data_IF_418159429573
#
_entry.id   IF_418159429573
#
_cell.length_a   1.000
_cell.length_b   1.000
_cell.length_c   1.000
_cell.angle_alpha   90.00
_cell.angle_beta   90.00
_cell.angle_gamma   90.00
#
_symmetry.space_group_name_H-M   'P 1'
#
loop_
_entity.id
_entity.type
_entity.pdbx_description
1 polymer ?
#
# COMPACT_ATOMS: atom_id res chain seq x y z
N UNK A 1 18.24 -9.74 6.39
CA UNK A 1 19.20 -9.74 5.63
C UNK A 1 19.40 -9.47 4.28
N UNK A 2 18.31 -8.65 3.87
CA UNK A 2 18.01 -8.07 2.48
C UNK A 2 17.49 -6.83 2.71
N UNK A 3 17.96 -5.67 3.95
CA UNK A 3 17.96 -4.14 3.83
C UNK A 3 18.70 -4.03 3.18
N UNK A 4 17.96 -3.14 1.86
CA UNK A 4 19.00 -2.16 1.39
C UNK A 4 19.83 -2.71 0.29
N UNK A 5 19.32 -4.14 0.20
CA UNK A 5 20.45 -4.87 -1.32
C UNK A 5 20.32 -4.64 -2.50
N UNK A 6 19.25 -3.83 -3.27
CA UNK A 6 18.64 -3.65 -4.32
C UNK A 6 19.65 -1.73 -3.84
N UNK A 7 18.83 -1.21 -3.58
CA UNK A 7 18.65 -0.04 -3.21
C UNK A 7 20.40 0.09 -3.35
N UNK A 8 21.30 -0.40 -2.55
CA UNK A 8 22.81 -0.41 -2.48
C UNK A 8 23.09 -0.82 -3.84
N UNK A 9 22.87 -1.58 -4.29
CA UNK A 9 23.23 -2.21 -5.73
C UNK A 9 23.01 -1.30 -7.02
N UNK A 10 21.94 -0.92 -7.23
CA UNK A 10 21.31 0.64 -8.25
C UNK A 10 22.44 1.60 -7.73
N UNK A 11 22.59 2.19 -6.65
CA UNK A 11 23.38 3.14 -6.08
C UNK A 11 24.68 3.23 -6.54
N UNK A 12 25.55 1.98 -6.41
CA UNK A 12 26.74 1.38 -6.68
C UNK A 12 27.14 1.52 -7.94
N UNK A 13 26.44 0.81 -8.95
CA UNK A 13 26.09 0.95 -10.21
C UNK A 13 25.80 2.37 -11.41
N UNK A 14 24.98 2.80 -10.94
CA UNK A 14 24.05 4.39 -11.70
C UNK A 14 24.79 5.48 -10.79
N UNK A 15 24.90 5.59 -9.54
CA UNK A 15 24.90 6.62 -8.54
C UNK A 15 23.46 6.94 -8.36
N UNK A 16 23.49 7.53 -7.15
CA UNK A 16 22.32 8.26 -6.66
C UNK A 16 21.86 9.77 -7.30
N UNK A 17 20.49 10.09 -7.44
CA UNK A 17 20.44 11.53 -7.54
C UNK A 17 20.08 12.15 -6.74
N UNK A 18 20.32 13.92 -6.89
CA UNK A 18 20.88 14.69 -5.82
C UNK A 18 19.73 14.93 -5.11
N UNK A 19 19.79 14.62 -3.55
CA UNK A 19 19.02 14.81 -2.67
C UNK A 19 18.32 16.57 -2.79
N UNK A 20 18.40 16.96 -3.45
CA UNK A 20 17.89 18.37 -3.75
C UNK A 20 16.77 18.62 -4.69
N UNK A 21 16.12 17.72 -5.08
CA UNK A 21 14.49 17.58 -6.74
C UNK A 21 13.95 16.69 -5.67
N UNK A 22 12.93 16.54 -4.61
CA UNK A 22 12.04 15.98 -3.99
C UNK A 22 11.06 15.52 -5.12
N UNK A 23 11.27 15.84 -6.54
CA UNK A 23 10.66 15.27 -7.56
C UNK A 23 11.43 13.48 -8.04
N UNK A 24 12.93 13.74 -7.81
CA UNK A 24 13.39 12.46 -8.26
C UNK A 24 13.76 11.61 -6.98
N UNK A 25 13.30 10.61 -6.88
CA UNK A 25 13.63 9.35 -6.18
C UNK A 25 14.74 9.33 -5.97
N UNK A 26 15.55 8.95 -4.56
CA UNK A 26 17.19 8.76 -4.30
C UNK A 26 17.79 8.11 -5.12
N UNK A 27 17.43 6.67 -6.11
CA UNK A 27 17.87 6.03 -6.90
C UNK A 27 17.03 5.90 -7.93
N UNK A 28 17.55 5.94 -9.74
CA UNK A 28 16.73 5.29 -10.04
C UNK A 28 16.49 3.67 -10.19
N UNK A 29 15.12 3.89 -9.98
CA UNK A 29 14.63 2.15 -9.49
C UNK A 29 13.79 1.43 -10.73
N UNK A 30 14.90 0.92 -11.59
CA UNK A 30 15.05 0.19 -12.89
C UNK A 30 13.69 -1.07 -12.53
N UNK A 31 13.43 -1.48 -11.13
CA UNK A 31 12.72 -2.67 -10.91
C UNK A 31 11.39 -2.33 -10.54
N UNK A 32 11.07 -1.01 -10.12
CA UNK A 32 9.81 -0.08 -10.59
C UNK A 32 9.39 -0.11 -11.45
N UNK A 33 10.45 0.32 -12.37
CA UNK A 33 9.69 1.09 -14.12
C UNK A 33 9.68 -0.24 -14.81
N UNK A 34 10.02 -1.51 -14.10
CA UNK A 34 10.09 -2.92 -14.86
C UNK A 34 8.23 -3.09 -14.98
N UNK A 35 8.41 -3.14 -13.32
CA UNK A 35 6.46 -3.47 -13.01
C UNK A 35 5.63 -2.87 -13.53
N UNK A 36 5.74 -1.93 -13.67
CA UNK A 36 4.70 -0.65 -14.07
C UNK A 36 4.41 -1.05 -15.52
N UNK A 37 5.80 -1.15 -16.31
CA UNK A 37 5.55 -1.62 -17.90
C UNK A 37 4.87 -2.58 -18.06
N UNK A 38 5.18 -3.69 -17.10
CA UNK A 38 4.50 -5.56 -17.19
C UNK A 38 2.99 -5.03 -17.23
N UNK A 39 2.92 -4.09 -15.95
CA UNK A 39 1.12 -4.20 -15.09
C UNK A 39 1.17 -3.72 -16.36
N UNK A 40 1.32 -2.37 -16.84
CA UNK A 40 0.60 -1.45 -18.32
C UNK A 40 0.41 -2.83 -19.67
N UNK A 41 1.40 -3.68 -19.52
CA UNK A 41 1.34 -4.66 -20.65
C UNK A 41 -0.04 -6.27 -20.29
N UNK A 42 -0.15 -6.04 -19.12
CA UNK A 42 -0.94 -6.90 -18.96
C UNK A 42 -2.82 -5.98 -19.02
N UNK A 43 -2.50 -5.08 -18.63
CA UNK A 43 -3.88 -4.41 -17.89
C UNK A 43 -4.32 -3.88 -19.89
N UNK A 44 -3.37 -3.80 -21.36
CA UNK A 44 -4.16 -4.08 -22.23
C UNK A 44 -4.53 -5.24 -22.80
N UNK A 45 -4.62 -6.03 -21.99
CA UNK A 45 -4.96 -7.08 -22.65
C UNK A 45 -5.94 -8.01 -22.27
N UNK A 46 -7.12 -7.01 -21.56
CA UNK A 46 -8.50 -7.56 -21.04
C UNK A 46 -8.98 -7.23 -20.19
N UNK A 47 -10.00 -6.40 -19.89
CA UNK A 47 -10.77 -6.19 -18.07
C UNK A 47 -11.53 -7.51 -17.41
N UNK A 48 -11.86 -8.20 -18.38
CA UNK A 48 -12.69 -9.84 -17.54
C UNK A 48 -11.33 -10.57 -16.84
N UNK A 49 -10.39 -10.95 -17.32
CA UNK A 49 -9.28 -11.33 -16.64
C UNK A 49 -8.75 -10.70 -15.15
N UNK A 50 -8.75 -9.35 -15.55
CA UNK A 50 -8.09 -8.47 -14.91
C UNK A 50 -8.81 -8.11 -13.37
N UNK A 51 -10.20 -8.14 -13.68
CA UNK A 51 -10.91 -8.18 -12.50
C UNK A 51 -10.87 -9.34 -11.38
N UNK A 52 -10.94 -10.61 -11.63
CA UNK A 52 -10.62 -11.82 -10.76
C UNK A 52 -9.37 -11.98 -10.36
N UNK A 53 -7.89 -11.65 -11.35
CA UNK A 53 -6.97 -11.73 -10.73
C UNK A 53 -6.82 -10.63 -9.25
N UNK A 54 -7.09 -9.35 -9.91
CA UNK A 54 -7.09 -8.53 -8.65
C UNK A 54 -7.94 -8.81 -7.14
N UNK A 55 -9.13 -9.18 -7.81
CA UNK A 55 -9.81 -9.96 -5.97
C UNK A 55 -9.12 -10.87 -5.37
N UNK A 56 -8.67 -11.87 -5.85
CA UNK A 56 -7.82 -12.99 -5.68
C UNK A 56 -6.46 -12.29 -5.04
N UNK A 57 -5.69 -11.73 -5.76
CA UNK A 57 -4.45 -10.73 -5.10
C UNK A 57 -4.75 -9.71 -3.92
N UNK A 58 -6.06 -9.05 -3.91
CA UNK A 58 -6.32 -8.44 -2.69
C UNK A 58 -7.07 -9.33 -1.64
N UNK A 59 -7.23 -10.35 -1.75
CA UNK A 59 -7.77 -11.64 -0.59
C UNK A 59 -6.37 -12.29 -0.09
N UNK A 60 -5.41 -12.47 -0.87
CA UNK A 60 -4.04 -13.11 -0.51
C UNK A 60 -3.47 -12.00 -0.21
N UNK A 61 -3.57 -10.81 0.23
CA UNK A 61 -2.90 -9.77 0.85
C UNK A 61 -3.90 -9.71 2.06
N UNK A 62 -4.79 -9.42 1.64
CA UNK A 62 -5.75 -9.75 3.35
C UNK A 62 -5.06 -10.44 4.01
N UNK A 63 -5.37 -11.52 3.62
CA UNK A 63 -4.71 -12.69 4.49
C UNK A 63 -3.73 -12.88 5.19
N UNK A 64 -2.86 -12.24 4.50
CA UNK A 64 -1.01 -12.11 4.84
C UNK A 64 -1.13 -10.66 6.01
N UNK A 65 -2.01 -9.79 5.63
CA UNK A 65 -1.94 -8.66 6.85
C UNK A 65 -2.25 -9.33 7.71
N UNK A 66 -3.62 -10.13 7.86
CA UNK A 66 -4.61 -10.44 9.01
C UNK A 66 -3.36 -11.54 9.81
N UNK A 67 -2.88 -12.35 8.95
CA UNK A 67 -1.96 -13.51 9.69
C UNK A 67 -1.09 -12.80 10.13
N UNK A 68 -0.21 -11.48 9.92
CA UNK A 68 0.94 -10.72 10.17
C UNK A 68 1.09 -10.21 11.81
N UNK A 69 -0.39 -9.82 11.61
CA UNK A 69 -1.02 -8.69 12.52
C UNK A 69 -1.67 -9.71 13.73
N UNK A 70 -1.89 -10.45 13.79
CA UNK A 70 -2.50 -11.90 14.47
C UNK A 70 -1.10 -12.58 15.17
N UNK A 71 -0.31 -13.05 14.23
CA UNK A 71 1.52 -13.29 15.02
C UNK A 71 1.75 -11.86 16.21
N UNK A 72 1.46 -10.63 15.38
CA UNK A 72 2.52 -9.71 16.46
C UNK A 72 1.29 -9.50 17.95
N UNK A 73 -0.12 -9.80 17.57
CA UNK A 73 -0.90 -10.01 18.79
C UNK A 73 -1.18 -11.04 19.64
N UNK A 74 -0.25 -12.44 19.44
CA UNK A 74 -0.79 -13.52 20.22
C UNK A 74 0.76 -13.52 20.64
N UNK A 75 2.09 -12.86 19.59
CA UNK A 75 3.13 -13.16 21.04
C UNK A 75 3.24 -11.77 21.12
N UNK A 76 2.67 -11.41 22.14
CA UNK A 76 3.49 -9.99 22.62
C UNK A 76 4.47 -9.62 23.49
N UNK A 77 5.08 -8.52 23.88
CA UNK A 77 6.65 -8.53 24.22
C UNK A 77 6.76 -9.41 25.91
N UNK A 78 6.73 -10.74 26.29
CA UNK A 78 7.13 -10.91 27.19
C UNK A 78 8.06 -10.47 27.93
N UNK A 79 8.29 -9.35 27.85
CA UNK A 79 9.28 -8.51 29.07
C UNK A 79 9.16 -7.62 30.18
N UNK A 80 9.09 -8.29 31.57
CA UNK A 80 8.67 -7.57 32.76
C UNK A 80 8.71 -6.12 33.04
N UNK A 81 9.96 -5.35 32.00
CA UNK A 81 10.34 -4.39 32.49
C UNK A 81 9.85 -2.91 31.32
N UNK A 82 9.26 -3.46 29.85
CA UNK A 82 8.91 -1.90 29.26
C UNK A 82 7.23 -2.55 29.47
N UNK A 83 6.59 -1.30 29.75
CA UNK A 83 5.34 -0.52 30.09
C UNK A 83 4.64 -0.42 28.01
N UNK A 84 3.94 -0.43 28.07
CA UNK A 84 3.28 -0.09 26.63
C UNK A 84 3.67 1.89 26.15
N UNK A 85 4.06 2.23 27.32
CA UNK A 85 4.46 3.60 27.11
C UNK A 85 5.43 3.75 28.07
N UNK A 86 6.82 3.62 27.96
CA UNK A 86 7.80 3.88 28.75
C UNK A 86 7.55 5.19 28.88
N UNK A 87 7.64 5.51 30.24
CA UNK A 87 8.18 7.18 30.84
C UNK A 87 9.21 7.84 30.44
N UNK A 88 10.74 6.90 30.40
CA UNK A 88 11.91 7.15 29.90
C UNK A 88 11.74 7.69 28.03
N UNK A 89 11.01 7.47 27.81
CA UNK A 89 10.57 7.81 26.28
C UNK A 89 9.93 8.70 26.03
N UNK A 90 8.89 9.61 26.50
CA UNK A 90 8.18 10.35 25.92
C UNK A 90 6.59 9.86 26.40
N UNK A 91 6.74 8.26 27.09
CA UNK A 91 5.12 7.93 27.34
C UNK A 91 4.28 7.44 25.95
N UNK A 92 3.08 7.85 26.31
CA UNK A 92 2.31 7.72 25.05
C UNK A 92 1.97 8.77 23.59
N UNK A 93 2.38 10.14 24.70
CA UNK A 93 2.90 10.77 23.33
C UNK A 93 3.76 11.68 23.60
N UNK A 94 5.10 10.80 22.87
CA UNK A 94 6.49 11.39 22.56
C UNK A 94 6.81 12.24 21.73
N UNK A 95 5.89 12.90 21.13
CA UNK A 95 6.14 14.00 20.06
C UNK A 95 5.13 15.25 20.62
N UNK A 96 4.43 14.54 21.26
CA UNK A 96 2.95 15.76 21.94
C UNK A 96 1.38 15.53 20.84
N UNK A 97 0.80 16.50 21.49
CA UNK A 97 -0.20 16.70 20.22
C UNK A 97 0.23 16.71 18.69
N UNK A 98 1.39 18.05 18.50
CA UNK A 98 1.91 17.90 17.55
C UNK A 98 1.91 16.91 16.44
N UNK A 99 2.91 16.06 17.02
CA UNK A 99 3.25 14.84 16.31
C UNK A 99 2.09 13.83 16.23
N UNK A 100 0.98 13.51 16.77
CA UNK A 100 0.06 12.85 16.77
C UNK A 100 -0.72 13.18 15.35
N UNK A 101 -1.32 14.72 15.73
CA UNK A 101 -1.45 15.40 14.01
C UNK A 101 -1.02 14.92 13.07
N UNK A 102 0.67 15.28 13.04
CA UNK A 102 0.97 15.01 11.61
C UNK A 102 1.55 13.78 11.41
N UNK A 103 0.82 12.61 12.41
CA UNK A 103 1.45 11.04 11.83
C UNK A 103 -0.17 10.90 11.38
N UNK A 104 -1.17 11.36 12.15
CA UNK A 104 -2.25 11.09 11.66
C UNK A 104 -2.56 11.50 9.89
N UNK A 105 -1.85 12.48 9.71
CA UNK A 105 -1.70 13.58 8.09
C UNK A 105 -1.28 12.12 7.53
N UNK A 106 0.19 11.74 8.04
CA UNK A 106 0.76 10.74 7.16
C UNK A 106 -0.07 9.12 6.82
N UNK A 107 -0.93 9.12 8.00
CA UNK A 107 -1.79 8.02 7.99
C UNK A 107 -2.92 8.06 7.43
N UNK A 108 -2.93 9.34 6.62
CA UNK A 108 -4.93 9.82 6.14
C UNK A 108 -3.68 9.17 3.95
N UNK A 109 -2.85 8.89 3.95
CA UNK A 109 -2.33 8.83 2.77
C UNK A 109 -2.64 7.05 2.15
N UNK A 110 -2.57 6.32 3.32
CA UNK A 110 -3.01 5.21 3.44
C UNK A 110 -4.82 4.74 3.00
N UNK A 111 -5.45 5.85 2.93
CA UNK A 111 -6.95 5.65 2.76
C UNK A 111 -6.80 6.15 1.49
N UNK A 112 -6.14 6.76 0.41
CA UNK A 112 -5.99 6.84 -0.91
C UNK A 112 -6.18 5.57 -2.10
N UNK A 113 -7.49 5.70 -2.48
CA UNK A 113 -8.05 4.67 -3.45
C UNK A 113 -9.33 4.32 -3.36
N UNK A 114 -9.96 4.79 -2.13
CA UNK A 114 -11.27 4.82 -1.71
C UNK A 114 -12.70 5.03 -3.03
N UNK A 115 -11.64 6.27 -3.64
CA UNK A 115 -12.24 6.92 -4.94
C UNK A 115 -12.32 6.24 -6.47
N UNK A 116 -11.40 4.89 -6.06
CA UNK A 116 -11.44 4.27 -7.12
C UNK A 116 -12.50 2.68 -7.42
N UNK A 117 -13.25 3.42 -6.20
CA UNK A 117 -14.84 2.50 -6.35
C UNK A 117 -15.63 2.99 -6.88
N UNK A 118 -16.14 5.02 -7.13
CA UNK A 118 -16.65 5.26 -8.02
C UNK A 118 -16.67 5.27 -9.21
N UNK A 119 -15.35 4.88 -9.64
CA UNK A 119 -15.11 5.00 -11.22
C UNK A 119 -15.42 3.27 -11.89
N UNK A 120 -15.93 2.53 -10.63
CA UNK A 120 -16.67 1.17 -11.15
C UNK A 120 -18.20 1.52 -11.32
N UNK A 121 -18.64 2.11 -10.69
CA UNK A 121 -19.80 2.74 -10.58
C UNK A 121 -20.75 2.08 -11.85
N UNK A 122 -20.35 2.43 -12.69
CA UNK A 122 -20.57 1.99 -14.08
C UNK A 122 -20.80 0.67 -14.78
N UNK A 123 -20.24 -0.65 -13.67
CA UNK A 123 -20.44 -1.83 -13.69
C UNK A 123 -20.89 -2.61 -12.74
N UNK A 124 -21.57 -1.52 -11.60
CA UNK A 124 -22.65 -1.94 -10.54
C UNK A 124 -24.11 -2.17 -11.48
N UNK A 125 -24.47 -3.44 -10.14
CA UNK A 125 -25.74 -3.44 -10.67
C UNK A 125 -26.68 -2.59 -10.23
N UNK A 126 -26.74 -2.06 -9.14
CA UNK A 126 -27.31 -0.92 -8.60
C UNK A 126 -26.39 0.30 -7.69
N UNK A 127 -25.86 1.29 -8.79
CA UNK A 127 -24.84 2.04 -8.04
C UNK A 127 -25.17 3.24 -7.06
N UNK A 128 -26.85 3.45 -6.86
CA UNK A 128 -27.65 4.02 -5.86
C UNK A 128 -27.57 3.50 -4.77
N UNK A 129 -27.19 2.29 -4.63
CA UNK A 129 -27.52 1.75 -3.02
C UNK A 129 -26.19 1.07 -3.10
N UNK A 130 -25.79 0.43 -3.80
CA UNK A 130 -24.39 -0.39 -3.87
C UNK A 130 -22.60 0.14 -4.04
N UNK A 131 -23.01 1.50 -4.74
CA UNK A 131 -21.77 2.31 -3.91
C UNK A 131 -21.54 2.64 -2.93
N UNK A 132 -22.69 3.62 -2.18
CA UNK A 132 -22.31 3.85 -0.44
C UNK A 132 -21.96 3.24 0.25
N UNK A 133 -22.91 1.63 0.00
CA UNK A 133 -22.58 0.37 1.03
C UNK A 133 -21.26 0.15 0.91
N UNK A 134 -20.44 -0.06 -0.42
CA UNK A 134 -19.24 -0.62 -0.81
C UNK A 134 -18.37 0.06 -0.04
N UNK A 135 -18.40 1.52 -0.20
CA UNK A 135 -17.27 2.47 0.16
C UNK A 135 -17.48 2.49 2.05
N UNK A 136 -18.87 2.35 2.32
CA UNK A 136 -18.55 2.65 3.97
C UNK A 136 -18.27 1.29 5.02
N UNK A 137 -18.60 0.00 4.27
CA UNK A 137 -18.36 -1.28 4.36
C UNK A 137 -16.45 -1.71 4.06
N UNK A 138 -15.88 -1.26 3.00
CA UNK A 138 -14.35 -1.06 2.73
C UNK A 138 -13.68 -0.10 3.94
N UNK A 139 -14.03 0.81 3.97
CA UNK A 139 -13.59 2.27 4.76
C UNK A 139 -13.47 1.92 6.20
N UNK A 140 -14.85 1.15 6.91
CA UNK A 140 -14.75 0.89 8.16
C UNK A 140 -14.15 -0.69 8.91
N UNK A 141 -13.89 -1.25 7.20
CA UNK A 141 -13.24 -2.72 7.80
C UNK A 141 -11.70 -2.23 7.54
N UNK A 142 -11.11 -1.64 6.58
CA UNK A 142 -9.83 -1.66 6.58
C UNK A 142 -9.31 -0.75 8.22
N UNK A 143 -10.14 0.26 8.27
CA UNK A 143 -9.93 1.30 9.70
C UNK A 143 -9.92 0.43 10.55
N UNK A 144 -10.61 -0.72 11.06
CA UNK A 144 -10.33 -1.85 12.04
C UNK A 144 -9.02 -2.45 11.92
N UNK A 145 -8.61 -2.75 10.81
CA UNK A 145 -7.78 -3.61 10.56
C UNK A 145 -6.38 -2.94 10.28
N UNK A 146 -6.07 -1.64 10.15
CA UNK A 146 -4.94 -0.44 10.41
C UNK A 146 -4.79 -0.52 11.99
N UNK A 147 -5.84 -0.11 12.68
CA UNK A 147 -5.92 0.55 14.00
C UNK A 147 -5.39 -1.13 14.70
N UNK A 148 -5.90 -2.31 14.33
CA UNK A 148 -5.14 -3.82 14.91
C UNK A 148 -3.72 -3.81 14.44
N UNK A 149 -3.87 -3.42 13.27
CA UNK A 149 -2.41 -3.90 12.55
C UNK A 149 -0.97 -2.96 13.45
N UNK A 150 -1.47 -1.31 14.12
CA UNK A 150 -1.05 -0.53 14.33
C UNK A 150 -0.53 -1.33 15.68
N UNK A 151 -1.63 -1.61 16.97
CA UNK A 151 -1.71 -1.93 17.36
C UNK A 151 -0.53 -3.17 17.88
N UNK A 152 -0.84 -4.12 16.65
CA UNK A 152 0.07 -5.29 16.50
C UNK A 152 1.32 -5.18 16.96
N UNK A 153 2.11 -3.95 16.09
CA UNK A 153 3.65 -3.68 15.87
C UNK A 153 4.08 -3.31 17.18
N UNK A 154 3.00 -2.35 17.74
CA UNK A 154 3.59 -1.48 18.93
C UNK A 154 3.75 -2.45 19.70
N UNK A 155 3.09 -3.27 20.40
CA UNK A 155 2.87 -4.34 21.34
C UNK A 155 4.37 -5.41 20.93
N UNK A 156 4.71 -5.87 19.79
CA UNK A 156 5.79 -6.63 18.80
C UNK A 156 6.93 -6.28 19.41
N UNK A 157 7.35 -4.93 18.90
CA UNK A 157 8.44 -4.27 18.68
C UNK A 157 8.68 -2.59 19.70
N UNK A 158 9.45 -2.33 20.56
CA UNK A 158 9.59 -1.35 21.07
C UNK A 158 9.22 0.09 20.16
N UNK A 159 8.34 1.07 19.68
CA UNK A 159 7.86 2.03 18.81
C UNK A 159 8.91 2.74 18.20
N UNK A 160 9.94 2.89 19.02
CA UNK A 160 11.41 3.78 18.42
C UNK A 160 12.20 2.83 17.60
N UNK A 161 12.03 1.43 17.57
CA UNK A 161 13.11 0.78 16.50
C UNK A 161 12.03 0.43 15.61
N UNK A 162 11.15 0.57 15.13
CA UNK A 162 9.54 0.64 13.85
C UNK A 162 10.45 1.50 13.16
N UNK A 163 10.92 0.14 11.90
CA UNK A 163 11.39 0.89 10.60
C UNK A 163 10.06 1.58 9.62
N UNK A 164 10.79 2.32 9.25
CA UNK A 164 9.74 3.17 8.16
C UNK A 164 9.36 2.74 7.34
N UNK A 165 10.28 1.91 6.41
CA UNK A 165 9.77 1.48 5.09
C UNK A 165 9.34 0.22 5.14
N UNK A 166 10.43 -0.84 5.80
CA UNK A 166 9.13 -2.09 5.79
C UNK A 166 9.49 -2.78 7.35
N UNK A 167 8.34 -1.86 8.48
CA UNK A 167 7.55 -2.12 9.43
C UNK A 167 7.56 -3.32 10.02
N UNK A 168 6.58 -4.50 9.54
CA UNK A 168 6.03 -5.68 9.44
C UNK A 168 7.18 -6.52 9.38
N UNK A 169 7.79 -6.74 8.15
CA UNK A 169 9.12 -7.48 8.22
C UNK A 169 9.92 -7.45 8.52
N UNK A 170 10.96 -6.17 9.11
CA UNK A 170 11.78 -5.47 10.25
C UNK A 170 11.36 -6.12 11.43
N UNK A 171 10.00 -6.08 11.69
CA UNK A 171 9.86 -6.15 13.08
C UNK A 171 9.47 -7.99 13.58
N UNK A 172 9.44 -8.86 12.63
CA UNK A 172 9.38 -10.09 12.38
C UNK A 172 10.92 -10.71 12.62
N UNK A 173 11.38 -9.84 11.49
CA UNK A 173 12.94 -10.35 11.57
C UNK A 173 13.55 -9.94 12.99
N UNK A 174 13.41 -8.96 13.87
CA UNK A 174 14.00 -8.53 14.65
C UNK A 174 13.61 -9.84 16.14
N UNK A 175 12.28 -10.74 15.71
CA UNK A 175 12.09 -11.76 16.52
C UNK A 175 12.38 -12.87 16.07
N UNK A 176 13.30 -13.04 15.36
CA UNK A 176 14.04 -14.54 14.70
C UNK A 176 12.84 -15.08 13.67
N UNK A 177 11.53 -14.92 13.79
CA UNK A 177 10.28 -15.67 12.74
C UNK A 177 10.52 -15.87 11.45
N UNK A 178 11.56 -16.20 10.88
CA UNK A 178 12.32 -16.29 9.19
C UNK A 178 10.90 -16.50 8.48
N UNK A 179 10.17 -17.68 8.66
CA UNK A 179 9.13 -18.04 8.07
C UNK A 179 8.20 -17.06 7.63
N UNK A 180 7.57 -16.27 8.35
CA UNK A 180 6.78 -15.06 8.66
C UNK A 180 7.14 -13.78 7.83
N UNK A 181 8.65 -13.93 8.31
CA UNK A 181 8.90 -12.63 7.70
C UNK A 181 8.91 -12.93 5.96
N UNK A 182 9.50 -14.11 5.40
CA UNK A 182 9.32 -14.07 4.17
C UNK A 182 7.89 -14.08 3.40
N UNK A 183 6.98 -14.83 4.27
CA UNK A 183 5.27 -14.75 4.04
C UNK A 183 4.83 -12.99 3.78
N UNK A 184 5.16 -12.52 4.73
CA UNK A 184 4.55 -11.12 4.72
C UNK A 184 5.70 -10.37 3.86
N UNK A 185 6.82 -10.67 3.10
CA UNK A 185 7.27 -9.99 2.66
C UNK A 185 7.10 -10.02 0.87
N UNK A 186 6.68 -11.41 0.89
CA UNK A 186 6.00 -11.81 -0.43
C UNK A 186 4.37 -11.35 -0.36
N UNK A 187 4.01 -11.09 0.41
CA UNK A 187 2.83 -10.34 0.72
C UNK A 187 2.87 -9.02 0.19
N UNK A 188 3.30 -8.13 0.99
CA UNK A 188 3.81 -6.78 0.75
C UNK A 188 4.35 -6.55 -0.55
N UNK A 189 4.80 -6.80 -1.35
CA UNK A 189 5.16 -7.24 -3.01
C UNK A 189 3.96 -7.30 -3.80
N UNK A 190 3.51 -8.35 -3.37
CA UNK A 190 2.02 -8.38 -3.97
C UNK A 190 0.82 -7.47 -3.75
N UNK A 191 0.81 -6.90 -2.54
CA UNK A 191 -0.20 -6.25 -1.93
C UNK A 191 0.55 -4.52 -2.80
N UNK A 192 1.64 -4.16 -3.25
CA UNK A 192 2.04 -3.14 -3.74
C UNK A 192 1.65 -3.06 -5.06
N UNK A 193 2.17 -4.53 -5.75
CA UNK A 193 1.48 -4.41 -7.39
C UNK A 193 0.28 -4.13 -7.25
N UNK A 194 -0.89 -4.69 -6.20
CA UNK A 194 -2.19 -5.07 -6.53
C UNK A 194 -2.83 -3.09 -6.72
N UNK A 195 -2.23 -2.94 -5.65
CA UNK A 195 -2.11 -1.25 -5.53
C UNK A 195 -2.18 -0.51 -6.86
N UNK A 196 -0.78 -0.66 -7.00
CA UNK A 196 -0.30 0.26 -8.77
C UNK A 196 -1.42 -0.35 -9.70
N UNK A 197 -1.70 -1.59 -9.73
CA UNK A 197 -2.48 -2.12 -10.77
C UNK A 197 -4.09 -1.60 -10.57
N UNK A 198 -4.43 -1.25 -9.49
CA UNK A 198 -5.52 -0.82 -9.59
C UNK A 198 -6.01 0.88 -9.77
N UNK A 199 -4.42 1.45 -9.12
CA UNK A 199 -3.99 3.32 -9.70
C UNK A 199 -4.48 3.00 -11.75
N UNK A 200 -3.59 2.46 -11.99
CA UNK A 200 -3.70 2.58 -13.41
C UNK A 200 -4.66 2.05 -14.46
N UNK A 201 -5.69 1.26 -13.31
CA UNK A 201 -7.13 0.77 -14.18
C UNK A 201 -7.95 2.11 -14.17
N UNK A 202 -7.73 2.58 -13.16
CA UNK A 202 -8.75 3.68 -13.23
C UNK A 202 -8.14 5.42 -13.71
N UNK A 203 -6.94 5.57 -13.97
CA UNK A 203 -6.47 6.63 -14.77
C UNK A 203 -6.90 6.61 -16.12
N UNK A 204 -6.80 5.74 -17.39
CA UNK A 204 -7.62 5.74 -18.59
C UNK A 204 -9.10 6.07 -18.59
N UNK A 205 -9.96 5.69 -17.52
CA UNK A 205 -11.48 6.29 -17.25
C UNK A 205 -11.38 7.46 -17.16
N UNK A 206 -10.83 7.97 -16.34
CA UNK A 206 -10.23 9.96 -15.50
C UNK A 206 -9.88 10.61 -17.09
N UNK A 207 -9.04 10.61 -17.64
CA UNK A 207 -8.03 10.53 -18.81
C UNK A 207 -9.06 10.60 -20.00
N UNK A 208 -10.14 9.30 -20.10
CA UNK A 208 -10.72 9.46 -21.54
C UNK A 208 -12.33 10.73 -21.15
N UNK A 209 -12.71 10.58 -19.96
CA UNK A 209 -13.66 11.63 -19.46
C UNK A 209 -13.26 12.95 -19.34
N UNK A 210 -12.00 13.59 -19.37
CA UNK A 210 -11.37 14.50 -19.41
C UNK A 210 -10.99 14.96 -20.88
N UNK A 211 -10.87 14.04 -22.02
CA UNK A 211 -10.91 14.21 -23.27
C UNK A 211 -12.08 14.41 -23.96
N UNK A 212 -13.24 13.60 -23.45
CA UNK A 212 -14.52 14.30 -23.89
C UNK A 212 -14.94 15.15 -23.39
N UNK A 213 -14.64 15.42 -21.89
CA UNK A 213 -15.34 17.37 -21.50
C UNK A 213 -14.54 18.14 -22.40
N UNK A 214 -13.33 17.84 -23.55
CA UNK A 214 -12.52 18.58 -24.32
C UNK A 214 -11.32 19.60 -23.41
N UNK A 215 -11.54 18.88 -22.29
CA UNK A 215 -9.92 19.62 -21.18
C UNK A 215 -8.56 18.78 -21.57
N UNK A 216 -9.03 18.13 -22.74
CA UNK A 216 -7.56 17.24 -22.95
C UNK A 216 -7.61 17.09 -24.14
N UNK A 217 -6.64 16.92 -25.40
CA UNK A 217 -6.56 16.99 -26.44
C UNK A 217 -7.18 15.28 -26.91
N UNK A 218 -7.74 15.76 -27.93
CA UNK A 218 -8.89 14.01 -28.26
C UNK A 218 -8.31 12.82 -28.98
N UNK A 219 -7.00 12.77 -29.30
CA UNK A 219 -5.87 11.91 -29.45
C UNK A 219 -5.54 10.98 -27.93
N UNK A 220 -5.82 11.37 -27.03
CA UNK A 220 -5.59 11.19 -25.63
C UNK A 220 -6.89 9.85 -25.24
N UNK A 221 -8.01 10.59 -25.81
CA UNK A 221 -9.05 9.77 -25.50
C UNK A 221 -9.21 8.73 -26.63
N UNK A 222 -8.83 8.36 -27.12
CA UNK A 222 -8.93 7.67 -28.29
C UNK A 222 -8.94 5.27 -27.45
N UNK A 223 -9.73 5.34 -28.09
CA UNK A 223 -9.77 4.02 -27.24
C UNK A 223 -9.79 3.34 -28.53
N UNK A 224 -9.05 1.75 -28.46
CA UNK A 224 -8.64 0.89 -29.59
C UNK A 224 -10.19 -0.02 -29.70
N UNK A 225 -10.55 -0.34 -30.86
CA UNK A 225 -12.09 -0.91 -31.03
C UNK A 225 -11.81 -2.24 -30.05
N UNK A 226 -11.12 -3.10 -30.24
CA UNK A 226 -10.62 -4.13 -29.71
C UNK A 226 -11.13 -4.97 -27.71
N UNK A 227 -10.51 -3.27 -27.33
CA UNK A 227 -10.80 -3.63 -25.81
C UNK A 227 -12.03 -2.82 -25.66
N UNK A 228 -12.72 -2.18 -26.19
CA UNK A 228 -14.08 -1.45 -25.51
C UNK A 228 -14.55 -2.38 -25.07
N UNK A 229 -15.05 -2.42 -23.11
CA UNK A 229 -16.61 -2.57 -22.74
C UNK A 229 -17.35 -2.10 -21.95
#
# INVERSE_FOLDING_TARGET
MAHHAISNGTMRTFGGFPKSAEFLGDYPDFIGALIIILLGIVLTRGPKLSVHLNSVVTCLNLLVLVLATGIMLIYPQHTSNYSFAPAEHGGFFPYGFGGMVAGAGTCFYAFIGFDAITVSSEEAIDPKKSMPIATAVSVSVVTVLFILASLGVVLFIPWWTVDRVAAFTAALEARGIVWATYITGFGSVLGLSASLFTSMYALPRITYSMASDGLLPKWIGYVMPSTQI
#
